data_IF_854599291363
#
_entry.id   IF_854599291363
#
_cell.length_a   1.000
_cell.length_b   1.000
_cell.length_c   1.000
_cell.angle_alpha   90.00
_cell.angle_beta   90.00
_cell.angle_gamma   90.00
#
_symmetry.space_group_name_H-M   'P 1'
#
loop_
_entity.id
_entity.type
_entity.pdbx_description
1 polymer ?
#
# COMPACT_ATOMS: atom_id res chain seq x y z
N UNK A 1 -2.16 14.25 -23.21
CA UNK A 1 -1.15 15.34 -23.05
C UNK A 1 -1.22 15.16 -21.71
N UNK A 2 -0.29 14.83 -21.22
CA UNK A 2 0.27 15.10 -19.62
C UNK A 2 0.16 16.36 -19.01
N UNK A 3 -0.46 16.81 -18.29
CA UNK A 3 -0.37 18.50 -17.96
C UNK A 3 0.52 19.19 -16.65
N UNK A 4 0.65 17.82 -16.43
CA UNK A 4 1.66 18.11 -14.85
C UNK A 4 0.56 19.15 -13.63
N UNK A 5 -0.37 19.09 -14.13
CA UNK A 5 -1.39 19.94 -13.54
C UNK A 5 -1.90 18.81 -12.01
N UNK A 6 -2.52 19.89 -10.75
CA UNK A 6 -3.07 19.02 -10.01
C UNK A 6 -4.28 18.55 -10.08
N UNK A 7 -4.39 16.94 -9.51
CA UNK A 7 -5.25 16.44 -9.70
C UNK A 7 -6.87 16.54 -8.26
N UNK A 8 -7.49 17.41 -8.70
CA UNK A 8 -8.41 17.44 -7.92
C UNK A 8 -9.70 16.33 -7.24
N UNK A 9 -10.20 16.54 -6.15
CA UNK A 9 -11.43 15.45 -6.16
C UNK A 9 -10.76 13.63 -6.88
N UNK A 10 -9.83 13.49 -6.97
CA UNK A 10 -9.31 12.31 -7.10
C UNK A 10 -9.62 11.42 -5.50
N UNK A 11 -10.05 10.45 -5.79
CA UNK A 11 -10.29 10.01 -4.66
C UNK A 11 -9.20 8.63 -4.49
N UNK A 12 -8.14 8.79 -3.65
CA UNK A 12 -6.97 8.05 -3.02
C UNK A 12 -7.00 7.22 -2.29
N UNK A 13 -7.10 5.48 -2.52
CA UNK A 13 -7.27 4.57 -1.24
C UNK A 13 -5.48 4.13 -1.24
N UNK A 14 -5.54 3.96 0.22
CA UNK A 14 -4.60 3.76 0.66
C UNK A 14 -4.50 2.20 1.65
N UNK A 15 -3.72 1.07 1.79
CA UNK A 15 -3.81 0.34 3.07
C UNK A 15 -2.57 -0.45 3.35
N UNK A 16 -2.17 -0.87 4.14
CA UNK A 16 -0.77 -1.81 4.52
C UNK A 16 -1.15 -2.39 5.65
N UNK A 17 -0.25 -3.15 5.92
CA UNK A 17 -0.23 -4.54 7.23
C UNK A 17 0.29 -3.26 8.42
N UNK A 18 0.23 -3.99 9.54
CA UNK A 18 0.59 -3.68 10.88
C UNK A 18 2.10 -3.25 10.91
N UNK A 19 2.50 -3.12 12.54
CA UNK A 19 3.73 -3.10 12.53
C UNK A 19 4.54 -4.72 12.76
N UNK A 20 3.73 -5.57 12.59
CA UNK A 20 3.98 -7.12 12.56
C UNK A 20 3.76 -7.83 11.45
N UNK A 21 3.48 -7.18 10.10
CA UNK A 21 2.98 -7.89 9.35
C UNK A 21 1.46 -7.94 8.69
N UNK A 22 0.58 -8.49 9.79
CA UNK A 22 -0.84 -8.57 9.45
C UNK A 22 -1.12 -7.41 8.35
N UNK A 23 -2.34 -7.89 8.06
CA UNK A 23 -3.08 -7.29 7.95
C UNK A 23 -4.86 -6.98 8.10
N UNK A 24 -5.47 -5.96 8.18
CA UNK A 24 -7.07 -5.93 8.31
C UNK A 24 -7.63 -6.78 7.49
N UNK A 25 -8.79 -7.62 8.05
CA UNK A 25 -9.44 -8.55 7.29
C UNK A 25 -8.40 -9.88 7.60
N UNK A 26 -7.55 -10.07 7.60
CA UNK A 26 -6.96 -11.18 7.59
C UNK A 26 -6.15 -11.74 8.49
N UNK A 27 -6.49 -11.35 9.93
CA UNK A 27 -6.14 -11.60 11.58
C UNK A 27 -6.18 -12.89 11.83
N UNK A 28 -6.92 -13.51 11.25
CA UNK A 28 -6.74 -14.95 11.11
C UNK A 28 -5.45 -15.45 10.36
N UNK A 29 -4.85 -15.05 9.76
CA UNK A 29 -3.88 -16.03 8.84
C UNK A 29 -2.54 -15.41 9.46
N UNK A 30 -1.41 -15.76 9.12
CA UNK A 30 0.23 -15.77 9.61
C UNK A 30 0.57 -14.83 8.57
N UNK A 31 1.31 -13.70 8.46
CA UNK A 31 1.83 -12.98 7.55
C UNK A 31 2.95 -13.83 7.27
N UNK A 32 3.38 -14.81 7.98
CA UNK A 32 4.55 -15.42 7.98
C UNK A 32 4.97 -16.36 6.66
N UNK A 33 3.31 -16.92 6.34
CA UNK A 33 3.04 -18.08 5.63
C UNK A 33 3.38 -17.37 4.42
N UNK A 34 3.95 -18.52 3.17
CA UNK A 34 4.13 -17.78 2.03
C UNK A 34 2.70 -18.33 1.17
N UNK A 35 2.24 -17.21 0.24
CA UNK A 35 1.00 -17.37 -0.18
C UNK A 35 0.51 -18.52 -0.97
N UNK A 36 1.42 -19.49 -1.89
CA UNK A 36 1.02 -20.51 -1.96
C UNK A 36 0.77 -21.93 -1.34
N UNK A 37 1.80 -21.45 0.26
CA UNK A 37 1.88 -22.60 1.32
C UNK A 37 0.73 -22.08 1.67
N UNK A 38 0.17 -21.02 2.00
CA UNK A 38 -1.72 -20.72 2.72
C UNK A 38 -2.80 -21.47 1.67
N UNK A 39 -2.71 -21.02 0.15
CA UNK A 39 -3.83 -21.46 -0.40
C UNK A 39 -4.04 -23.07 0.20
N UNK A 40 -2.75 -24.11 -0.05
CA UNK A 40 -2.71 -25.25 0.27
C UNK A 40 -2.72 -25.61 1.73
N UNK A 41 -2.77 -24.99 2.82
CA UNK A 41 -3.20 -24.81 4.40
C UNK A 41 -4.82 -24.79 4.10
N UNK A 42 -5.31 -23.96 3.51
CA UNK A 42 -7.16 -23.96 3.48
C UNK A 42 -7.38 -24.87 2.29
N UNK A 43 -6.97 -25.75 1.74
CA UNK A 43 -7.36 -26.37 0.95
C UNK A 43 -7.92 -25.57 -0.89
N UNK A 44 -7.54 -24.71 -0.97
CA UNK A 44 -7.96 -23.71 -1.92
C UNK A 44 -7.38 -23.97 -3.11
N UNK A 45 -7.89 -24.91 -4.37
CA UNK A 45 -7.56 -25.66 -5.42
C UNK A 45 -7.82 -24.67 -6.51
N UNK A 46 -8.39 -23.45 -6.52
CA UNK A 46 -8.86 -22.63 -7.29
C UNK A 46 -8.53 -21.05 -6.71
N UNK A 47 -7.70 -20.27 -6.99
CA UNK A 47 -7.55 -18.79 -6.81
C UNK A 47 -7.59 -17.93 -7.55
N UNK A 48 -8.68 -17.06 -7.84
CA UNK A 48 -9.17 -16.11 -8.53
C UNK A 48 -9.04 -14.35 -7.49
N UNK A 49 -8.28 -13.88 -8.27
CA UNK A 49 -7.87 -12.25 -7.93
C UNK A 49 -8.97 -11.85 -8.04
N UNK A 50 -9.64 -11.22 -6.91
CA UNK A 50 -10.63 -10.21 -6.61
C UNK A 50 -11.76 -11.11 -6.51
N UNK A 51 -11.88 -12.56 -6.75
CA UNK A 51 -13.03 -13.39 -6.28
C UNK A 51 -13.32 -14.10 -5.39
N UNK A 52 -12.00 -14.77 -5.13
CA UNK A 52 -11.57 -15.53 -3.97
C UNK A 52 -11.73 -15.27 -2.98
N UNK A 53 -12.83 -15.39 -1.83
CA UNK A 53 -12.43 -14.60 -0.65
C UNK A 53 -11.83 -15.54 0.23
N UNK A 54 -10.52 -14.94 1.11
CA UNK A 54 -9.87 -15.47 2.21
C UNK A 54 -9.94 -14.36 3.23
N UNK A 55 -11.31 -13.58 3.28
CA UNK A 55 -10.91 -12.51 4.75
C UNK A 55 -11.30 -13.49 5.83
N UNK A 56 -10.87 -13.25 7.14
CA UNK A 56 -11.28 -14.42 7.98
C UNK A 56 -11.96 -13.43 9.05
N UNK A 57 -11.85 -11.84 8.68
CA UNK A 57 -13.00 -11.28 10.13
C UNK A 57 -13.49 -9.83 9.55
N UNK A 58 -14.05 -8.58 9.72
CA UNK A 58 -14.73 -7.63 9.01
C UNK A 58 -13.76 -6.49 9.49
N UNK A 59 -12.04 -6.90 10.24
CA UNK A 59 -11.62 -5.50 10.61
C UNK A 59 -10.95 -4.55 9.14
N UNK A 60 -10.75 -3.30 9.70
CA UNK A 60 -11.02 -2.41 8.45
C UNK A 60 -9.57 -1.20 9.01
N UNK A 61 -8.61 -1.54 9.67
CA UNK A 61 -7.61 -0.68 10.27
C UNK A 61 -6.79 -0.25 8.86
N UNK A 62 -5.99 0.29 9.18
CA UNK A 62 -4.80 0.91 8.40
C UNK A 62 -5.52 0.85 6.91
N UNK A 63 -6.41 1.21 6.66
CA UNK A 63 -7.01 1.44 5.57
C UNK A 63 -7.63 2.52 5.38
N UNK A 64 -7.91 3.45 4.01
CA UNK A 64 -8.20 4.70 4.21
C UNK A 64 -8.68 5.26 2.66
N UNK A 65 -9.49 5.84 2.18
CA UNK A 65 -9.98 6.75 1.35
C UNK A 65 -10.34 8.36 1.24
N UNK A 66 -9.45 8.59 0.71
CA UNK A 66 -9.74 10.21 1.21
C UNK A 66 -9.85 10.78 -0.41
N UNK A 67 -10.50 12.12 -0.80
CA UNK A 67 -10.25 12.75 -1.65
C UNK A 67 -9.08 13.66 -1.97
N UNK A 68 -8.49 14.11 -2.87
CA UNK A 68 -7.55 14.93 -3.02
C UNK A 68 -8.27 16.37 -2.95
N UNK A 69 -7.33 17.56 -2.34
CA UNK A 69 -7.84 19.10 -2.49
C UNK A 69 -7.67 19.83 -3.79
N UNK A 70 -7.64 20.81 -3.98
CA UNK A 70 -7.70 21.45 -5.36
C UNK A 70 -6.70 21.84 -5.76
N UNK A 71 -5.40 21.49 -4.33
CA UNK A 71 -4.22 21.64 -5.20
C UNK A 71 -3.67 20.19 -5.37
N UNK A 72 -4.84 19.31 -5.69
CA UNK A 72 -4.17 17.80 -5.77
C UNK A 72 -3.54 17.17 -4.53
N UNK A 73 -3.49 17.61 -3.43
CA UNK A 73 -3.10 16.85 -2.50
C UNK A 73 -4.49 16.05 -1.52
N UNK A 74 -3.76 14.95 -0.94
CA UNK A 74 -4.48 13.88 0.26
C UNK A 74 -3.49 14.05 1.25
N UNK A 75 -3.99 13.67 2.50
CA UNK A 75 -2.67 13.94 3.56
C UNK A 75 -3.69 12.62 4.38
N UNK A 76 -2.62 11.62 4.78
CA UNK A 76 -3.39 10.62 5.85
C UNK A 76 -2.12 10.35 6.72
N UNK A 77 -2.90 9.95 8.24
CA UNK A 77 -1.63 9.91 9.09
C UNK A 77 -2.03 8.49 9.16
N UNK A 78 -1.19 7.85 9.55
CA UNK A 78 -0.78 6.51 9.49
C UNK A 78 0.58 5.96 10.75
N UNK A 79 0.47 4.63 10.82
CA UNK A 79 1.89 3.99 11.24
C UNK A 79 2.88 3.49 9.91
N UNK A 80 3.97 3.43 10.69
CA UNK A 80 5.00 3.07 9.78
C UNK A 80 4.20 1.51 9.83
N UNK A 81 4.68 0.88 8.23
CA UNK A 81 4.13 -0.12 8.08
C UNK A 81 5.10 -1.69 8.29
N UNK A 82 4.76 -2.67 9.17
CA UNK A 82 5.92 -3.54 9.58
C UNK A 82 6.03 -4.53 7.77
N UNK A 83 6.79 -5.96 7.98
CA UNK A 83 6.84 -6.67 6.71
C UNK A 83 6.35 -8.30 7.15
N UNK A 84 6.05 -8.86 5.62
CA UNK A 84 5.46 -9.53 6.24
C UNK A 84 6.33 -10.46 4.67
N UNK A 85 5.76 -12.19 4.66
CA UNK A 85 6.71 -12.82 4.03
C UNK A 85 6.73 -12.36 2.27
N UNK A 86 8.41 -12.29 1.81
CA UNK A 86 8.23 -12.21 0.32
C UNK A 86 8.22 -10.77 0.06
N UNK A 87 8.25 -10.21 0.67
CA UNK A 87 7.42 -8.57 0.58
C UNK A 87 8.24 -7.36 0.84
N UNK A 88 9.20 -6.59 0.04
CA UNK A 88 9.52 -5.27 0.75
C UNK A 88 8.35 -4.39 1.48
N UNK A 89 8.58 -3.24 2.57
CA UNK A 89 8.25 -2.85 3.64
C UNK A 89 7.21 -1.77 2.53
N UNK A 90 6.31 -1.91 2.09
CA UNK A 90 4.86 -1.09 1.46
C UNK A 90 3.85 -0.61 2.26
N UNK A 91 3.51 0.69 1.54
CA UNK A 91 1.99 0.89 1.19
C UNK A 91 1.47 0.69 0.07
N UNK A 92 0.14 0.43 -0.34
CA UNK A 92 -0.54 0.46 -1.58
C UNK A 92 -1.15 1.26 -1.08
N UNK A 93 -1.39 1.58 -2.80
CA UNK A 93 -2.05 3.06 -3.07
C UNK A 93 -2.92 2.85 -4.25
N UNK A 94 -4.06 3.06 -4.42
CA UNK A 94 -4.69 2.83 -5.72
C UNK A 94 -5.46 4.61 -5.66
N UNK A 95 -5.59 5.23 -7.15
CA UNK A 95 -5.92 6.28 -7.71
C UNK A 95 -7.48 6.42 -8.32
N UNK A 96 -8.34 6.63 -8.20
CA UNK A 96 -9.96 6.59 -8.66
C UNK A 96 -10.26 8.03 -9.03
N UNK A 97 -10.98 7.92 -10.59
CA UNK A 97 -11.82 9.24 -10.80
C UNK A 97 -13.29 8.58 -11.39
N UNK A 98 -13.76 9.64 -11.33
CA UNK A 98 -15.31 9.43 -11.25
C UNK A 98 -16.12 8.59 -9.90
N UNK A 99 -15.86 8.64 -8.87
CA UNK A 99 -16.44 8.12 -7.72
C UNK A 99 -17.27 9.03 -7.38
N UNK A 100 -18.26 8.28 -6.48
CA UNK A 100 -19.36 8.83 -5.88
C UNK A 100 -19.27 8.20 -4.96
N UNK A 101 -19.60 9.00 -3.65
CA UNK A 101 -20.16 8.29 -2.01
C UNK A 101 -22.23 8.12 -2.42
N UNK A 102 -22.67 6.87 -1.99
CA UNK A 102 -23.93 6.62 -1.71
C UNK A 102 -24.08 7.07 -0.44
N UNK A 103 -25.63 7.16 -0.53
CA UNK A 103 -26.44 7.85 1.07
C UNK A 103 -26.30 6.07 2.19
N UNK A 104 -25.66 5.07 1.83
CA UNK A 104 -25.59 4.22 2.87
C UNK A 104 -24.22 3.90 3.04
N UNK A 105 -23.12 5.07 2.50
CA UNK A 105 -22.01 5.43 3.08
C UNK A 105 -20.56 4.17 2.63
N UNK A 106 -21.43 3.43 1.20
CA UNK A 106 -20.65 3.19 -0.10
C UNK A 106 -20.14 3.52 -1.21
N UNK A 107 -18.54 3.52 -1.49
CA UNK A 107 -18.36 4.28 -2.61
C UNK A 107 -18.54 3.91 -3.92
N UNK A 108 -19.02 4.05 -4.98
CA UNK A 108 -18.17 3.53 -6.39
C UNK A 108 -17.35 4.21 -7.33
N UNK A 109 -16.54 3.79 -7.62
CA UNK A 109 -15.88 4.43 -8.70
C UNK A 109 -16.04 3.94 -9.97
N UNK A 110 -16.08 4.28 -11.08
CA UNK A 110 -15.87 3.88 -12.68
C UNK A 110 -14.70 3.24 -13.11
N UNK A 111 -13.57 4.15 -12.30
CA UNK A 111 -12.44 4.34 -13.37
C UNK A 111 -11.34 4.38 -12.05
N UNK A 112 -10.39 3.51 -12.15
CA UNK A 112 -9.13 3.40 -11.03
C UNK A 112 -7.84 3.75 -12.37
N UNK A 113 -7.34 4.76 -11.90
CA UNK A 113 -6.15 5.18 -13.25
C UNK A 113 -4.77 4.92 -12.56
N UNK A 114 -4.53 4.16 -11.65
CA UNK A 114 -3.41 4.38 -10.57
C UNK A 114 -3.42 2.90 -10.00
N UNK A 115 -2.74 2.09 -9.77
CA UNK A 115 -2.62 1.10 -9.11
C UNK A 115 -0.42 1.06 -8.92
N UNK A 116 -0.46 0.69 -7.65
CA UNK A 116 0.94 1.32 -7.03
C UNK A 116 1.32 0.86 -5.61
N UNK A 117 2.40 1.07 -5.01
CA UNK A 117 2.99 0.92 -4.11
C UNK A 117 3.92 1.61 -3.65
N UNK A 118 4.11 2.22 -2.44
CA UNK A 118 4.73 3.49 -2.04
C UNK A 118 5.80 2.30 -0.87
N UNK A 119 7.10 2.94 -1.14
CA UNK A 119 8.43 1.83 -0.04
C UNK A 119 9.10 3.40 0.55
N UNK A 120 9.65 2.45 1.27
CA UNK A 120 10.62 3.64 1.96
C UNK A 120 12.24 3.40 1.69
N UNK A 121 12.79 4.07 2.45
CA UNK A 121 14.43 4.28 1.97
C UNK A 121 14.78 2.79 3.16
N UNK A 122 16.01 2.39 2.25
CA UNK A 122 16.30 1.31 3.06
C UNK A 122 17.32 1.18 4.41
N UNK A 123 17.82 2.34 4.67
CA UNK A 123 18.53 2.95 5.92
C UNK A 123 17.56 2.89 6.94
N UNK A 124 16.05 4.03 6.80
CA UNK A 124 14.91 4.32 7.41
C UNK A 124 14.32 2.93 8.06
N UNK A 125 14.36 1.93 6.98
CA UNK A 125 13.58 0.83 6.81
C UNK A 125 14.37 0.08 8.31
N UNK A 126 15.49 -0.20 8.24
CA UNK A 126 16.62 -1.14 9.36
C UNK A 126 16.30 0.19 10.30
N UNK A 127 16.24 1.43 10.50
CA UNK A 127 16.45 1.75 11.46
C UNK A 127 14.59 1.80 12.33
N UNK A 128 13.96 1.50 11.60
CA UNK A 128 12.66 1.78 12.29
C UNK A 128 12.08 -0.34 12.74
N UNK A 129 13.07 -1.31 12.26
CA UNK A 129 12.64 -2.06 12.34
C UNK A 129 13.37 -2.86 13.80
N UNK A 130 14.93 -1.86 14.12
CA UNK A 130 15.19 -1.90 15.30
C UNK A 130 14.46 -1.71 16.46
N UNK A 131 12.99 -0.83 16.55
CA UNK A 131 12.17 -0.65 17.23
C UNK A 131 11.21 -1.16 17.60
N UNK A 132 10.29 -1.02 18.94
CA UNK A 132 9.15 -2.01 19.55
C UNK A 132 8.39 -0.89 19.04
N UNK A 133 7.32 -1.81 18.38
CA UNK A 133 7.05 -2.98 18.52
C UNK A 133 7.25 -4.09 16.95
N UNK A 134 8.08 -2.88 16.27
CA UNK A 134 8.43 -3.84 14.58
C UNK A 134 9.51 -5.19 15.02
N UNK A 135 10.90 -4.53 15.95
CA UNK A 135 11.46 -5.51 16.14
C UNK A 135 10.95 -6.73 17.08
N UNK A 136 9.91 -7.11 17.62
CA UNK A 136 9.07 -7.84 17.83
C UNK A 136 9.19 -9.62 16.67
N UNK A 137 8.87 -9.00 15.74
CA UNK A 137 8.50 -9.89 14.24
C UNK A 137 9.71 -10.21 13.89
N UNK A 138 10.01 -11.66 14.39
CA UNK A 138 11.36 -12.22 14.47
C UNK A 138 11.69 -13.55 13.65
N UNK A 139 10.17 -14.04 13.49
CA UNK A 139 10.11 -14.98 13.03
C UNK A 139 10.53 -15.15 11.17
N UNK A 140 10.24 -14.54 10.61
CA UNK A 140 11.07 -14.78 9.16
C UNK A 140 11.78 -13.33 8.92
N UNK A 141 12.60 -13.35 8.18
CA UNK A 141 13.71 -12.45 7.59
C UNK A 141 12.59 -11.47 6.35
N UNK A 142 13.22 -10.12 6.79
CA UNK A 142 12.89 -8.98 6.08
C UNK A 142 13.19 -9.16 4.72
N UNK A 143 12.78 -9.00 3.60
CA UNK A 143 12.65 -8.71 2.07
C UNK A 143 13.24 -7.46 1.51
N UNK A 144 14.20 -7.28 1.78
CA UNK A 144 14.89 -5.87 0.91
C UNK A 144 13.99 -5.52 -0.56
N UNK A 145 14.06 -4.14 -0.46
CA UNK A 145 13.48 -3.74 -2.01
C UNK A 145 14.79 -3.80 -2.86
N UNK A 146 15.90 -4.56 -2.96
CA UNK A 146 16.08 -5.02 -3.39
C UNK A 146 16.08 -6.46 -3.97
N UNK A 147 15.39 -7.30 -3.14
CA UNK A 147 14.99 -8.57 -3.78
C UNK A 147 13.14 -8.80 -3.16
N UNK A 148 12.69 -7.62 -3.08
CA UNK A 148 11.34 -7.62 -3.59
C UNK A 148 11.27 -7.47 -5.67
N UNK A 149 10.68 -8.52 -6.27
CA UNK A 149 10.47 -8.44 -7.52
C UNK A 149 9.27 -7.20 -7.85
N UNK A 150 8.43 -7.22 -7.04
CA UNK A 150 7.44 -5.90 -7.41
C UNK A 150 7.92 -4.58 -7.19
N UNK A 151 8.85 -4.33 -6.11
CA UNK A 151 9.48 -3.31 -6.35
C UNK A 151 10.70 -2.69 -7.95
N UNK A 152 11.30 -3.79 -7.98
CA UNK A 152 12.02 -3.85 -9.39
C UNK A 152 10.98 -3.59 -10.31
N UNK A 153 9.71 -3.92 -10.15
CA UNK A 153 8.55 -3.95 -11.88
C UNK A 153 7.86 -2.37 -11.21
N UNK A 154 7.87 -2.13 -9.85
CA UNK A 154 7.53 -0.25 -9.98
C UNK A 154 8.17 0.44 -9.59
N UNK A 155 9.65 0.46 -10.10
CA UNK A 155 10.54 1.38 -10.49
C UNK A 155 10.87 1.42 -11.95
N UNK A 156 10.42 0.40 -12.91
CA UNK A 156 10.17 0.20 -14.53
C UNK A 156 10.25 1.64 -15.10
N UNK A 157 10.85 1.89 -16.25
CA UNK A 157 10.40 3.00 -17.07
C UNK A 157 11.19 4.49 -16.23
N UNK A 158 11.54 4.50 -15.18
CA UNK A 158 12.39 5.08 -14.54
C UNK A 158 11.33 6.02 -13.39
N UNK A 159 10.38 5.63 -12.92
CA UNK A 159 9.42 5.50 -12.06
C UNK A 159 10.37 5.46 -10.47
N UNK A 160 10.32 6.42 -9.84
CA UNK A 160 10.30 6.48 -8.42
C UNK A 160 9.29 6.09 -6.88
N UNK A 161 9.56 4.99 -6.87
CA UNK A 161 7.79 5.11 -6.06
C UNK A 161 8.71 4.81 -4.20
N UNK A 162 9.92 5.39 -4.20
CA UNK A 162 10.30 5.85 -2.34
C UNK A 162 9.69 7.59 -1.92
N UNK A 163 9.42 7.21 -0.78
CA UNK A 163 8.72 8.17 -0.25
C UNK A 163 9.98 8.95 -0.05
N UNK A 164 9.66 10.36 0.05
CA UNK A 164 10.84 11.11 0.65
C UNK A 164 10.08 11.10 2.10
N UNK A 165 11.29 11.12 3.60
CA UNK A 165 10.70 11.23 4.79
C UNK A 165 11.22 12.06 5.34
N UNK A 166 11.17 12.83 6.51
CA UNK A 166 11.98 13.75 7.36
C UNK A 166 11.20 13.97 8.90
N UNK A 167 11.92 13.74 9.98
CA UNK A 167 11.21 13.87 11.19
C UNK A 167 9.86 15.01 11.20
N UNK A 168 9.06 14.58 11.88
CA UNK A 168 8.25 15.73 12.37
C UNK A 168 8.70 16.93 13.12
N UNK A 169 9.07 16.46 13.97
CA UNK A 169 10.39 17.53 14.97
C UNK A 169 11.48 18.44 14.15
N UNK A 170 12.00 17.63 13.20
CA UNK A 170 13.18 17.79 12.66
C UNK A 170 14.57 17.55 12.97
N UNK A 171 14.40 16.72 14.31
CA UNK A 171 15.36 16.07 14.76
C UNK A 171 15.76 14.59 14.60
N UNK A 172 14.59 13.77 14.62
CA UNK A 172 14.21 12.52 15.05
C UNK A 172 13.07 11.46 14.57
N UNK A 173 13.40 11.00 13.11
CA UNK A 173 11.96 10.21 13.00
C UNK A 173 11.47 9.61 13.69
N UNK A 174 12.06 8.94 15.12
CA UNK A 174 11.18 8.13 15.71
C UNK A 174 10.43 8.75 16.69
N UNK A 175 10.33 10.04 17.00
CA UNK A 175 9.57 11.21 17.13
C UNK A 175 7.99 11.24 16.68
N UNK A 176 8.14 10.91 15.42
CA UNK A 176 7.18 10.93 14.32
C UNK A 176 7.88 11.23 12.67
N UNK A 177 6.76 11.06 11.64
CA UNK A 177 7.84 11.03 10.24
C UNK A 177 6.27 12.28 9.47
N UNK A 178 7.53 12.42 8.64
CA UNK A 178 6.42 12.93 7.63
C UNK A 178 6.68 12.41 6.28
N UNK A 179 5.78 12.08 5.18
CA UNK A 179 6.38 11.37 4.11
C UNK A 179 6.00 12.26 3.45
N UNK A 180 6.56 12.30 1.96
CA UNK A 180 6.02 13.03 1.06
C UNK A 180 6.42 12.05 -0.37
N UNK A 181 5.49 11.83 -1.25
CA UNK A 181 5.20 11.45 -2.67
C UNK A 181 4.54 11.95 -3.35
N UNK A 182 4.76 12.21 -4.59
CA UNK A 182 4.35 13.05 -6.14
C UNK A 182 3.80 11.15 -6.62
N UNK A 183 2.78 11.19 -6.83
CA UNK A 183 1.98 10.43 -7.67
C UNK A 183 1.52 10.87 -9.10
N UNK A 184 2.12 10.87 -10.57
CA UNK A 184 2.04 11.09 -11.60
C UNK A 184 0.75 9.58 -12.13
N UNK A 185 -0.58 10.20 -12.48
CA UNK A 185 -1.56 9.75 -12.90
C UNK A 185 -1.74 9.79 -14.14
N UNK A 186 -2.03 9.07 -15.66
CA UNK A 186 -2.66 9.15 -16.63
C UNK A 186 -4.16 8.90 -16.41
N UNK A 187 -4.94 9.77 -16.39
CA UNK A 187 -6.53 10.04 -16.00
C UNK A 187 -7.30 9.09 -17.34
N UNK A 188 -6.34 8.89 -18.33
CA UNK A 188 -6.78 7.97 -19.31
C UNK A 188 -6.85 6.55 -19.35
N UNK A 189 -6.03 6.60 -18.76
CA UNK A 189 -5.41 4.58 -18.08
C UNK A 189 -6.34 4.05 -17.16
N UNK A 190 -7.45 3.99 -17.14
CA UNK A 190 -8.49 3.05 -16.73
C UNK A 190 -8.17 1.63 -16.74
N UNK A 191 -7.88 1.33 -15.48
CA UNK A 191 -8.03 -0.32 -15.60
C UNK A 191 -9.14 -0.66 -15.21
N UNK A 192 -9.67 -1.94 -16.29
CA UNK A 192 -10.53 -2.44 -16.66
C UNK A 192 -10.54 -3.93 -16.02
N UNK A 193 -10.53 -4.15 -14.59
CA UNK A 193 -10.55 -5.11 -13.59
C UNK A 193 -10.07 -6.40 -14.42
N UNK A 194 -8.69 -6.40 -14.93
CA UNK A 194 -8.34 -7.57 -15.18
C UNK A 194 -6.73 -7.81 -15.32
N UNK A 195 -6.23 -8.25 -14.13
CA UNK A 195 -5.38 -8.09 -13.59
C UNK A 195 -4.01 -6.90 -13.17
N UNK A 196 -3.39 -7.42 -11.88
CA UNK A 196 -2.18 -6.45 -11.19
C UNK A 196 -1.22 -6.81 -12.02
N UNK A 197 -0.80 -5.58 -12.89
CA UNK A 197 0.11 -4.83 -13.38
C UNK A 197 0.90 -3.60 -13.53
N UNK A 198 1.72 -3.25 -12.91
CA UNK A 198 1.80 -1.46 -13.47
C UNK A 198 1.69 -0.99 -14.80
N UNK A 199 1.16 -0.20 -14.53
CA UNK A 199 0.39 0.83 -16.19
C UNK A 199 1.83 1.97 -15.86
#
# INVERSE_FOLDING_TARGET
>A
MATCAPLPNALVDFWHCNATGSYSSFTGLSPNTPFEELLSELNVTYYNLGTTDLHTDDTTWLRGMWPTDERGVMEMKTIFPGFYVQRAIHIHVQVHTDWTLRENGTITSSHTVSTGQIYFAEELEREIMALEPYGSHTQINRTTNEEDSIFSQDTEGGYNPVVSVVPADGKDVRNGMIGYITIGVDTSAIERREGWGPS
#
